data_IF_926751935065
#
_entry.id   IF_926751935065
#
_cell.length_a   1.000
_cell.length_b   1.000
_cell.length_c   1.000
_cell.angle_alpha   90.00
_cell.angle_beta   90.00
_cell.angle_gamma   90.00
#
_symmetry.space_group_name_H-M   'P 1'
#
loop_
_entity.id
_entity.type
_entity.pdbx_description
1 polymer ?
#
# COMPACT_ATOMS: atom_id res chain seq x y z
N UNK A 1 -4.07 52.01 35.30
CA UNK A 1 -5.47 52.31 36.31
C UNK A 1 -6.24 51.48 36.08
N UNK A 2 -7.51 51.15 36.73
CA UNK A 2 -8.82 50.66 36.93
C UNK A 2 -8.68 49.39 35.89
N UNK A 3 -8.33 48.28 36.28
CA UNK A 3 -9.74 47.43 36.35
C UNK A 3 -11.45 48.18 36.31
N UNK A 4 -12.34 46.78 36.04
CA UNK A 4 -12.62 45.52 36.58
C UNK A 4 -13.75 44.46 35.83
N UNK A 5 -14.04 43.40 35.83
CA UNK A 5 -14.96 42.60 36.19
C UNK A 5 -15.48 42.22 34.15
N UNK A 6 -15.65 40.65 34.75
CA UNK A 6 -16.81 39.76 35.10
C UNK A 6 -16.87 38.67 35.50
N UNK A 7 -17.90 37.79 36.15
CA UNK A 7 -17.95 36.74 37.10
C UNK A 7 -19.35 35.97 37.16
N UNK A 8 -19.35 34.99 37.59
CA UNK A 8 -18.45 33.96 38.53
C UNK A 8 -19.36 32.65 37.99
N UNK A 9 -18.46 31.40 38.14
CA UNK A 9 -18.93 30.65 39.12
C UNK A 9 -19.85 29.18 38.28
N UNK A 10 -19.33 27.89 37.59
CA UNK A 10 -19.66 27.10 38.82
C UNK A 10 -19.28 25.52 38.73
N UNK A 11 -18.56 24.97 39.62
CA UNK A 11 -18.35 23.32 40.32
C UNK A 11 -19.56 23.02 39.62
N UNK A 12 -18.92 21.43 39.04
CA UNK A 12 -19.97 20.16 39.54
C UNK A 12 -19.14 19.15 39.38
N UNK A 13 -18.85 18.25 39.56
CA UNK A 13 -18.38 17.14 39.33
C UNK A 13 -19.22 16.37 38.67
N UNK A 14 -18.61 15.00 38.04
CA UNK A 14 -19.46 13.73 37.62
C UNK A 14 -17.91 13.35 37.10
N UNK A 15 -17.96 11.50 37.46
CA UNK A 15 -16.86 10.48 37.30
C UNK A 15 -16.95 9.82 35.58
N UNK A 16 -15.77 9.42 35.21
CA UNK A 16 -15.76 9.13 34.29
C UNK A 16 -16.72 7.50 34.19
N UNK A 17 -17.96 7.53 33.63
CA UNK A 17 -18.16 5.35 33.80
C UNK A 17 -17.52 4.74 32.46
N UNK A 18 -17.00 3.78 33.27
CA UNK A 18 -15.97 2.83 31.91
C UNK A 18 -17.22 2.44 31.09
N UNK A 19 -16.31 2.83 29.69
CA UNK A 19 -17.13 2.24 28.75
C UNK A 19 -15.85 1.55 27.67
N UNK A 20 -16.32 0.25 27.95
CA UNK A 20 -15.16 -0.75 27.26
C UNK A 20 -15.96 -0.75 26.15
N UNK A 21 -15.56 -0.06 24.98
CA UNK A 21 -16.21 -0.72 23.19
C UNK A 21 -14.99 -0.01 22.12
N UNK A 22 -13.68 -0.50 22.59
CA UNK A 22 -12.97 -0.23 21.20
C UNK A 22 -12.98 -1.34 20.58
N UNK A 23 -14.07 -1.35 19.54
CA UNK A 23 -13.82 -2.33 18.60
C UNK A 23 -12.79 -2.46 17.24
N UNK A 24 -11.41 -2.93 17.82
CA UNK A 24 -10.76 -3.17 16.60
C UNK A 24 -10.73 -4.35 15.64
N UNK A 25 -11.24 -3.78 14.65
CA UNK A 25 -11.85 -4.24 13.64
C UNK A 25 -10.99 -4.95 12.61
N UNK A 26 -10.12 -5.98 13.32
CA UNK A 26 -8.91 -6.54 12.69
C UNK A 26 -9.68 -7.18 10.97
N UNK A 27 -9.13 -7.08 10.37
CA UNK A 27 -8.95 -7.94 8.97
C UNK A 27 -8.11 -9.35 9.02
N UNK A 28 -8.92 -10.18 9.17
CA UNK A 28 -8.94 -11.95 9.56
C UNK A 28 -8.28 -12.30 8.45
N UNK A 29 -7.26 -12.34 8.23
CA UNK A 29 -6.00 -12.98 7.14
C UNK A 29 -5.75 -14.37 7.21
N UNK A 30 -6.67 -15.45 6.82
CA UNK A 30 -5.96 -16.47 6.91
C UNK A 30 -5.27 -17.28 5.30
N UNK A 31 -4.04 -17.87 5.81
CA UNK A 31 -3.31 -18.24 5.03
C UNK A 31 -3.97 -19.84 4.37
N UNK A 32 -3.80 -20.26 3.36
CA UNK A 32 -4.90 -21.77 2.75
C UNK A 32 -4.11 -22.49 2.16
N UNK A 33 -3.49 -23.13 2.40
CA UNK A 33 -2.70 -24.76 1.63
C UNK A 33 -3.59 -25.46 1.33
N UNK A 34 -3.81 -25.47 -0.39
CA UNK A 34 -4.46 -26.48 -1.38
C UNK A 34 -5.76 -26.76 -1.16
N UNK A 35 -6.64 -26.75 -2.86
CA UNK A 35 -7.24 -27.89 -2.89
C UNK A 35 -8.56 -27.94 -2.34
N UNK A 36 -9.91 -27.15 -2.46
CA UNK A 36 -10.87 -27.04 -2.75
C UNK A 36 -12.11 -25.91 -2.55
N UNK A 37 -12.60 -25.76 -3.20
CA UNK A 37 -13.47 -24.74 -3.34
C UNK A 37 -14.64 -24.59 -1.92
N UNK A 38 -14.48 -23.33 -1.38
CA UNK A 38 -14.70 -23.30 0.12
C UNK A 38 -15.07 -21.67 0.05
N UNK A 39 -16.12 -20.84 -0.43
CA UNK A 39 -16.65 -19.33 -0.15
C UNK A 39 -16.99 -19.32 1.15
N UNK A 40 -16.20 -18.29 2.30
CA UNK A 40 -16.62 -17.92 3.54
C UNK A 40 -17.12 -16.39 3.44
N UNK A 41 -18.78 -16.28 3.67
CA UNK A 41 -19.11 -15.17 3.67
C UNK A 41 -18.92 -14.65 5.42
N UNK A 42 -18.99 -13.74 5.44
CA UNK A 42 -19.26 -12.61 6.84
C UNK A 42 -20.72 -12.59 6.76
N UNK A 43 -21.19 -13.54 7.72
CA UNK A 43 -23.15 -13.03 7.92
C UNK A 43 -23.16 -11.64 8.75
N UNK A 44 -23.43 -10.57 7.97
CA UNK A 44 -23.76 -9.36 8.86
C UNK A 44 -25.68 -9.98 9.95
N UNK A 45 -25.39 -9.47 10.77
CA UNK A 45 -26.60 -9.47 11.79
C UNK A 45 -27.86 -8.89 11.45
N UNK A 46 -28.91 -9.05 11.26
CA UNK A 46 -29.99 -8.34 10.43
C UNK A 46 -31.02 -8.08 12.36
N UNK A 47 -31.23 -6.74 11.67
CA UNK A 47 -32.26 -6.45 12.69
C UNK A 47 -33.69 -6.43 11.67
N UNK A 48 -34.73 -6.94 12.10
CA UNK A 48 -35.86 -6.87 11.54
C UNK A 48 -36.62 -5.55 11.71
N UNK A 49 -37.06 -4.80 10.53
CA UNK A 49 -37.88 -3.83 10.94
C UNK A 49 -38.98 -3.88 9.78
N UNK A 50 -40.44 -3.85 10.27
CA UNK A 50 -41.40 -4.62 9.58
C UNK A 50 -42.01 -3.09 8.50
N UNK A 51 -42.21 -3.21 7.30
CA UNK A 51 -43.04 -2.52 6.60
C UNK A 51 -42.03 -1.49 5.72
N UNK A 52 -41.45 -2.29 4.63
CA UNK A 52 -40.65 -1.55 3.41
C UNK A 52 -40.32 -1.97 2.40
N UNK A 53 -41.34 -1.60 1.18
CA UNK A 53 -40.91 -2.27 0.08
C UNK A 53 -39.73 -1.98 -0.47
N UNK A 54 -38.38 -2.35 -0.47
CA UNK A 54 -37.53 -1.71 -0.88
C UNK A 54 -36.92 -2.45 -2.03
N UNK A 55 -37.07 -1.84 -3.17
CA UNK A 55 -36.40 -2.20 -4.22
C UNK A 55 -35.12 -1.80 -4.09
N UNK A 56 -34.52 -2.64 -3.73
CA UNK A 56 -32.82 -2.56 -3.66
C UNK A 56 -32.26 -2.25 -5.14
N UNK A 57 -32.64 -1.28 -6.28
CA UNK A 57 -31.32 -0.95 -7.21
C UNK A 57 -30.45 -0.78 -6.63
N UNK A 58 -29.45 -1.32 -6.27
CA UNK A 58 -28.35 -1.60 -6.13
C UNK A 58 -27.89 -0.47 -7.27
N UNK A 59 -27.16 0.57 -6.50
CA UNK A 59 -27.31 2.25 -7.43
C UNK A 59 -25.47 1.86 -7.92
N UNK A 60 -25.87 1.50 -8.90
CA UNK A 60 -24.11 1.43 -9.75
C UNK A 60 -23.62 2.21 -9.47
N UNK A 61 -21.98 2.25 -9.33
CA UNK A 61 -21.33 3.36 -9.40
C UNK A 61 -21.32 4.39 -10.25
N UNK A 62 -21.11 5.49 -10.60
CA UNK A 62 -20.47 6.50 -11.87
C UNK A 62 -19.36 7.00 -11.60
N UNK A 63 -18.36 7.05 -12.87
CA UNK A 63 -17.12 7.04 -12.40
C UNK A 63 -16.85 7.69 -13.52
N UNK A 64 -16.23 8.78 -14.11
CA UNK A 64 -14.82 9.44 -14.77
C UNK A 64 -13.40 8.72 -14.63
N UNK A 65 -13.46 8.29 -16.43
CA UNK A 65 -12.23 7.50 -17.13
C UNK A 65 -11.53 8.62 -16.68
N UNK A 66 -10.26 8.71 -16.45
CA UNK A 66 -8.97 9.94 -16.50
C UNK A 66 -7.83 8.84 -17.29
N UNK A 67 -7.41 8.58 -18.32
CA UNK A 67 -6.18 7.89 -18.76
C UNK A 67 -5.37 8.32 -18.77
N UNK A 68 -4.30 7.28 -18.37
CA UNK A 68 -2.95 7.66 -17.70
C UNK A 68 -3.08 7.85 -15.98
N UNK A 69 -3.91 7.77 -15.68
CA UNK A 69 -4.16 8.70 -14.12
C UNK A 69 -4.86 7.34 -13.11
N UNK A 70 -6.19 7.97 -13.59
CA UNK A 70 -7.09 7.47 -12.64
C UNK A 70 -9.01 7.14 -13.08
N UNK A 71 -9.50 6.22 -12.15
CA UNK A 71 -10.97 6.02 -12.27
C UNK A 71 -11.77 6.36 -10.58
N UNK A 72 -12.49 7.56 -10.93
CA UNK A 72 -13.22 8.15 -9.34
C UNK A 72 -14.27 8.92 -9.65
N UNK A 73 -14.49 9.97 -9.02
CA UNK A 73 -15.91 11.01 -9.39
C UNK A 73 -15.78 11.56 -8.27
N UNK A 74 -16.58 13.33 -7.78
CA UNK A 74 -15.63 13.67 -7.22
C UNK A 74 -15.77 14.03 -5.50
N UNK A 75 -15.87 12.67 -4.97
CA UNK A 75 -16.18 12.21 -3.57
C UNK A 75 -14.79 11.42 -3.33
N UNK A 76 -14.09 10.68 -4.61
CA UNK A 76 -12.67 9.83 -4.42
C UNK A 76 -12.52 9.82 -5.75
N UNK A 77 -10.90 9.16 -5.76
CA UNK A 77 -10.74 8.51 -7.10
C UNK A 77 -9.65 7.53 -7.02
N UNK A 78 -9.52 6.23 -7.60
CA UNK A 78 -8.28 5.36 -7.59
C UNK A 78 -7.35 6.44 -8.84
N UNK A 79 -6.07 6.34 -8.06
CA UNK A 79 -4.85 6.94 -8.82
C UNK A 79 -4.02 5.86 -9.01
N UNK A 80 -3.43 5.80 -10.38
CA UNK A 80 -2.05 5.21 -10.51
C UNK A 80 -0.80 5.46 -10.08
N UNK A 81 -0.05 5.03 -9.73
CA UNK A 81 0.91 4.85 -8.46
C UNK A 81 0.22 5.38 -6.94
N UNK A 82 -1.06 5.16 -6.43
CA UNK A 82 -1.21 5.89 -5.10
C UNK A 82 -0.87 4.46 -4.36
N UNK A 83 -0.33 4.21 -3.05
CA UNK A 83 -0.27 3.32 -2.39
C UNK A 83 -1.60 2.23 -2.25
N UNK A 84 -1.76 1.00 -1.30
CA UNK A 84 -2.29 0.07 -1.40
C UNK A 84 -3.05 0.27 -0.53
N UNK A 85 -2.13 1.28 1.00
CA UNK A 85 -2.88 1.03 2.09
C UNK A 85 -4.23 2.77 1.65
N UNK A 86 -4.38 3.79 0.52
CA UNK A 86 -4.88 4.55 0.47
C UNK A 86 -6.18 4.36 -0.17
N UNK A 87 -6.17 3.05 -1.31
CA UNK A 87 -6.71 2.33 -2.19
C UNK A 87 -7.55 2.12 -0.76
N UNK A 88 -7.15 1.05 -0.03
CA UNK A 88 -8.11 0.49 1.18
C UNK A 88 -8.68 1.44 2.18
N UNK A 89 -8.28 2.66 2.37
CA UNK A 89 -8.87 3.35 3.27
C UNK A 89 -9.89 4.24 2.26
N UNK A 90 -9.62 4.27 1.05
CA UNK A 90 -10.64 5.12 0.33
C UNK A 90 -12.12 4.24 0.42
N UNK A 91 -11.78 2.41 0.30
CA UNK A 91 -12.73 1.90 -0.05
C UNK A 91 -13.54 1.46 1.27
N UNK A 92 -12.80 1.91 2.59
CA UNK A 92 -12.91 1.67 4.34
C UNK A 92 -14.29 3.07 4.46
N UNK A 93 -14.01 4.43 3.62
CA UNK A 93 -14.83 5.43 4.04
C UNK A 93 -15.84 5.70 2.85
N UNK A 94 -15.91 4.60 1.76
CA UNK A 94 -17.15 3.87 0.87
C UNK A 94 -17.90 2.72 1.40
N UNK A 95 -17.68 2.42 2.29
CA UNK A 95 -17.78 0.98 2.84
C UNK A 95 -19.68 0.75 2.45
N UNK A 96 -20.44 2.06 3.06
CA UNK A 96 -22.22 1.98 2.13
C UNK A 96 -22.06 1.55 0.92
N UNK A 97 -21.36 2.52 -0.26
CA UNK A 97 -21.59 2.34 -1.28
C UNK A 97 -20.50 1.10 -2.49
N UNK A 98 -19.30 0.70 -1.96
CA UNK A 98 -18.71 -0.30 -2.71
C UNK A 98 -18.77 -1.54 -2.01
N UNK A 99 -18.92 -2.38 -2.39
CA UNK A 99 -19.36 -3.71 -1.96
C UNK A 99 -18.79 -4.86 -3.08
N UNK A 100 -18.24 -5.95 -1.53
CA UNK A 100 -17.83 -7.41 -2.45
C UNK A 100 -16.23 -7.33 -2.38
N UNK A 101 -15.68 -5.67 -1.94
CA UNK A 101 -14.12 -5.94 -1.66
C UNK A 101 -13.83 -7.37 -1.47
N UNK A 102 -12.49 -7.85 -1.74
CA UNK A 102 -12.15 -9.13 -1.98
C UNK A 102 -10.56 -8.58 -2.12
N UNK A 103 -9.41 -8.37 -0.87
CA UNK A 103 -8.02 -9.41 -1.52
C UNK A 103 -7.64 -10.48 -2.07
N UNK A 104 -6.97 -10.62 -3.09
CA UNK A 104 -6.16 -11.33 -3.43
C UNK A 104 -4.61 -11.23 -3.65
N UNK A 105 -3.94 -12.41 -3.14
CA UNK A 105 -2.41 -12.47 -3.09
C UNK A 105 -2.02 -13.64 -2.87
N UNK A 106 -0.37 -13.52 -3.41
CA UNK A 106 0.06 -15.26 -3.51
C UNK A 106 1.24 -15.87 -2.13
N UNK A 107 0.34 -16.11 -1.06
CA UNK A 107 1.41 -16.35 0.16
C UNK A 107 2.70 -17.08 -0.62
N UNK A 108 2.90 -17.84 -1.41
CA UNK A 108 4.02 -18.66 -2.03
C UNK A 108 4.92 -17.24 -2.70
N UNK A 109 4.58 -16.69 -3.69
CA UNK A 109 5.10 -15.82 -4.49
C UNK A 109 4.86 -14.17 -4.02
N UNK A 110 4.76 -13.68 -3.15
CA UNK A 110 4.29 -11.90 -3.06
C UNK A 110 5.34 -11.08 -3.78
N UNK A 111 6.13 -11.15 -3.89
CA UNK A 111 7.12 -10.67 -5.00
C UNK A 111 7.02 -10.48 -6.16
N UNK A 112 6.27 -11.59 -7.05
CA UNK A 112 6.08 -11.94 -8.36
C UNK A 112 4.79 -11.96 -8.47
N UNK A 113 3.74 -12.26 -7.80
CA UNK A 113 2.41 -12.22 -8.17
C UNK A 113 1.98 -10.80 -7.64
N UNK A 114 1.03 -9.74 -8.66
CA UNK A 114 0.81 -8.48 -8.19
C UNK A 114 -0.68 -9.21 -7.44
N UNK A 115 -0.52 -7.62 -6.03
CA UNK A 115 -1.92 -7.80 -5.57
C UNK A 115 -3.05 -7.44 -6.10
N UNK A 116 -4.16 -7.74 -5.52
CA UNK A 116 -4.91 -7.82 -6.25
C UNK A 116 -6.57 -6.62 -5.42
N UNK A 117 -7.06 -6.11 -5.25
CA UNK A 117 -8.30 -5.77 -4.97
C UNK A 117 -9.47 -5.55 -5.68
N UNK A 118 -10.50 -6.44 -5.68
CA UNK A 118 -11.26 -7.28 -6.47
C UNK A 118 -12.67 -6.80 -5.69
N UNK A 119 -13.24 -5.44 -6.38
CA UNK A 119 -14.59 -5.12 -6.20
C UNK A 119 -15.64 -6.00 -6.65
N UNK A 120 -16.10 -7.23 -6.10
CA UNK A 120 -16.97 -8.11 -7.10
C UNK A 120 -17.74 -7.94 -7.72
N UNK A 121 -19.07 -7.06 -7.00
CA UNK A 121 -20.24 -6.16 -7.07
C UNK A 121 -20.18 -5.20 -7.68
N UNK A 122 -18.97 -4.41 -7.93
CA UNK A 122 -18.90 -3.15 -9.10
C UNK A 122 -18.29 -3.51 -9.76
N UNK A 123 -17.54 -4.53 -10.48
CA UNK A 123 -16.78 -5.02 -11.77
C UNK A 123 -15.58 -4.51 -11.74
N UNK A 124 -14.90 -4.37 -10.60
CA UNK A 124 -13.81 -3.16 -10.54
C UNK A 124 -12.32 -4.26 -10.26
N UNK A 125 -11.46 -4.27 -10.75
CA UNK A 125 -10.06 -4.63 -10.14
C UNK A 125 -9.25 -3.58 -9.69
N UNK A 126 -8.46 -3.75 -9.10
CA UNK A 126 -6.93 -3.01 -8.50
C UNK A 126 -6.20 -3.65 -8.10
N UNK A 127 -5.09 -3.49 -9.36
CA UNK A 127 -3.79 -4.03 -9.57
C UNK A 127 -2.76 -3.57 -9.17
N UNK A 128 -1.90 -3.92 -7.91
CA UNK A 128 -0.89 -3.27 -7.34
C UNK A 128 0.55 -4.16 -7.88
N UNK A 129 1.54 -3.56 -8.01
CA UNK A 129 2.73 -3.89 -8.02
C UNK A 129 2.99 -4.62 -6.79
N UNK A 130 4.00 -5.83 -6.48
CA UNK A 130 4.11 -6.89 -5.91
C UNK A 130 5.07 -6.10 -4.74
N UNK A 131 6.32 -5.32 -5.76
CA UNK A 131 7.69 -4.86 -5.00
C UNK A 131 7.22 -3.58 -4.07
N UNK A 132 6.74 -2.55 -5.39
CA UNK A 132 6.56 -1.27 -4.70
C UNK A 132 4.90 -0.78 -3.78
N UNK A 133 4.01 -2.01 -4.34
CA UNK A 133 2.79 -1.82 -3.56
C UNK A 133 2.00 -0.60 -4.20
N UNK A 134 2.49 -0.11 -5.22
CA UNK A 134 1.66 1.06 -5.74
C UNK A 134 0.70 0.26 -7.08
N UNK A 135 -0.41 1.16 -7.05
CA UNK A 135 -1.62 0.89 -8.27
C UNK A 135 -1.20 1.16 -9.42
N UNK A 136 -1.08 -0.22 -10.21
CA UNK A 136 -0.63 -0.29 -11.75
C UNK A 136 -1.24 -0.59 -12.57
N UNK A 137 -2.22 -0.92 -12.50
CA UNK A 137 -3.56 -1.24 -13.69
C UNK A 137 -5.15 -0.76 -12.62
N UNK A 138 -5.59 -0.17 -13.36
CA UNK A 138 -6.70 -0.29 -12.94
C UNK A 138 -8.13 -1.03 -13.88
N UNK A 139 -8.78 -2.16 -13.79
CA UNK A 139 -9.01 -2.98 -14.76
C UNK A 139 -10.82 -2.81 -14.65
N UNK A 140 -11.49 -2.44 -15.17
CA UNK A 140 -12.71 -2.84 -15.20
C UNK A 140 -13.56 -4.00 -16.09
N UNK A 141 -13.48 -5.11 -15.37
CA UNK A 141 -13.73 -6.56 -16.32
C UNK A 141 -15.06 -6.70 -15.99
N UNK A 142 -16.40 -6.22 -15.92
CA UNK A 142 -17.55 -6.32 -15.92
C UNK A 142 -18.15 -4.68 -16.31
N UNK A 143 -18.72 -4.53 -17.59
CA UNK A 143 -19.42 -3.23 -17.85
C UNK A 143 -20.72 -2.95 -17.49
N UNK A 144 -21.43 -4.11 -17.27
CA UNK A 144 -23.21 -3.96 -16.81
C UNK A 144 -22.56 -3.73 -15.16
N UNK A 145 -21.76 -3.51 -14.08
CA UNK A 145 -21.66 -2.99 -13.00
C UNK A 145 -21.81 -1.77 -12.82
N UNK A 146 -21.10 -1.36 -13.42
CA UNK A 146 -20.70 0.37 -13.24
C UNK A 146 -21.35 0.88 -14.29
N UNK A 147 -21.44 2.31 -14.08
CA UNK A 147 -21.25 3.62 -15.24
C UNK A 147 -20.03 4.38 -15.13
N UNK A 148 -19.40 4.57 -16.91
CA UNK A 148 -18.38 5.11 -16.55
C UNK A 148 -18.91 6.31 -18.07
N UNK A 149 -17.74 7.07 -17.65
CA UNK A 149 -18.06 8.75 -18.40
C UNK A 149 -16.36 8.80 -18.88
N UNK A 150 -16.16 9.68 -20.13
CA UNK A 150 -15.00 10.16 -20.38
C UNK A 150 -15.09 11.85 -20.83
N UNK A 151 -14.43 12.79 -20.26
CA UNK A 151 -14.65 14.27 -20.23
C UNK A 151 -16.09 14.49 -20.12
N UNK A 152 -16.50 13.54 -19.15
CA UNK A 152 -18.29 13.65 -18.80
C UNK A 152 -18.87 13.24 -19.50
N UNK A 153 -18.75 12.63 -20.64
CA UNK A 153 -19.61 12.55 -21.74
C UNK A 153 -19.64 10.60 -21.76
N UNK A 154 -20.97 10.46 -21.37
CA UNK A 154 -21.61 8.80 -20.69
C UNK A 154 -21.04 7.99 -21.94
N UNK A 155 -20.34 7.03 -21.82
CA UNK A 155 -19.94 5.66 -22.89
C UNK A 155 -20.19 4.80 -22.09
N UNK A 156 -20.46 4.38 -21.47
CA UNK A 156 -21.02 3.24 -20.80
C UNK A 156 -22.01 3.16 -19.82
N UNK A 157 -23.23 2.70 -19.81
CA UNK A 157 -24.68 3.09 -18.65
C UNK A 157 -25.30 2.12 -19.30
N UNK A 158 -26.90 1.53 -18.60
CA UNK A 158 -27.82 0.97 -18.58
C UNK A 158 -28.58 0.91 -20.10
N UNK A 159 -28.23 2.24 -20.98
CA UNK A 159 -29.31 3.29 -21.74
C UNK A 159 -27.52 2.78 -22.81
N UNK A 160 -26.27 3.00 -22.58
CA UNK A 160 -25.34 3.40 -23.93
C UNK A 160 -24.48 2.56 -23.49
N UNK A 161 -24.51 1.25 -24.51
CA UNK A 161 -23.42 0.48 -24.54
C UNK A 161 -22.20 0.94 -25.32
N UNK A 162 -21.12 -0.09 -24.50
CA UNK A 162 -19.72 0.27 -24.98
C UNK A 162 -19.48 -0.67 -25.69
N UNK A 163 -20.22 0.07 -27.00
CA UNK A 163 -19.61 -0.81 -28.27
C UNK A 163 -18.15 -0.18 -29.01
N UNK A 164 -17.89 -0.77 -30.31
CA UNK A 164 -16.79 -0.36 -31.08
C UNK A 164 -16.90 0.96 -31.49
N UNK A 165 -17.96 1.14 -32.02
CA UNK A 165 -18.28 2.49 -32.52
C UNK A 165 -18.44 3.64 -31.22
N UNK A 166 -18.93 3.61 -30.40
CA UNK A 166 -19.11 4.51 -29.08
C UNK A 166 -18.06 4.61 -28.98
N UNK A 167 -17.00 3.62 -28.86
CA UNK A 167 -15.53 3.84 -28.22
C UNK A 167 -14.55 4.57 -29.08
N UNK A 168 -14.85 4.27 -30.58
CA UNK A 168 -14.30 5.46 -31.71
C UNK A 168 -14.94 7.01 -31.60
N UNK A 169 -16.11 6.90 -31.06
CA UNK A 169 -17.16 8.29 -31.17
C UNK A 169 -16.43 9.01 -29.62
N UNK A 170 -16.13 8.40 -28.32
CA UNK A 170 -16.00 8.76 -27.41
C UNK A 170 -14.24 9.03 -26.98
N UNK A 171 -13.48 8.54 -27.62
CA UNK A 171 -12.18 8.48 -27.74
C UNK A 171 -11.37 9.19 -28.71
N UNK A 172 -11.94 8.97 -30.15
CA UNK A 172 -11.52 9.17 -31.37
C UNK A 172 -10.60 7.81 -31.95
N UNK A 173 -10.73 8.24 -32.75
CA UNK A 173 -9.86 7.14 -34.19
C UNK A 173 -8.50 6.56 -33.60
N UNK A 174 -8.37 5.48 -33.72
CA UNK A 174 -7.15 4.77 -32.59
C UNK A 174 -6.27 4.86 -33.90
N UNK A 175 -4.93 4.05 -33.47
CA UNK A 175 -4.48 2.98 -34.02
C UNK A 175 -4.95 2.14 -34.71
N UNK A 176 -4.71 0.97 -35.83
CA UNK A 176 -5.54 -0.04 -36.26
C UNK A 176 -5.30 -1.53 -34.85
N UNK A 177 -6.65 -1.51 -34.07
CA UNK A 177 -6.49 -2.36 -32.91
C UNK A 177 -5.83 -3.81 -33.44
N UNK A 178 -5.83 -4.75 -32.44
CA UNK A 178 -4.71 -6.18 -32.59
C UNK A 178 -5.71 -7.37 -32.04
N UNK A 179 -5.55 -7.64 -33.19
CA UNK A 179 -6.05 -9.56 -32.61
C UNK A 179 -5.08 -10.66 -32.06
N UNK A 180 -5.97 -10.83 -31.07
CA UNK A 180 -5.05 -12.04 -30.02
C UNK A 180 -5.60 -13.89 -30.76
N UNK A 181 -5.29 -14.45 -31.51
CA UNK A 181 -6.39 -15.04 -32.09
C UNK A 181 -6.67 -16.18 -30.81
N UNK A 182 -4.92 -16.68 -30.24
CA UNK A 182 -5.47 -17.49 -28.71
C UNK A 182 -6.56 -17.16 -27.52
N UNK A 183 -6.60 -15.99 -27.64
CA UNK A 183 -7.82 -15.46 -26.79
C UNK A 183 -9.03 -15.01 -27.65
N UNK A 184 -9.25 -15.35 -28.84
CA UNK A 184 -10.54 -14.44 -29.49
C UNK A 184 -10.68 -12.89 -28.87
N UNK A 185 -9.70 -12.28 -28.84
CA UNK A 185 -9.81 -10.89 -28.38
C UNK A 185 -9.35 -9.82 -29.17
N UNK A 186 -9.93 -8.92 -29.69
CA UNK A 186 -9.66 -7.88 -30.20
C UNK A 186 -9.47 -6.54 -29.62
N UNK A 187 -8.02 -5.92 -29.60
CA UNK A 187 -7.65 -4.99 -28.64
C UNK A 187 -8.04 -3.61 -29.04
N UNK A 188 -8.57 -2.68 -28.54
CA UNK A 188 -7.63 -0.72 -28.93
C UNK A 188 -7.11 -0.56 -27.82
N UNK A 189 -5.93 -0.03 -28.25
CA UNK A 189 -5.15 0.71 -27.57
C UNK A 189 -4.58 1.92 -28.02
N UNK A 190 -4.92 2.62 -26.70
CA UNK A 190 -4.88 4.06 -26.80
C UNK A 190 -3.60 4.36 -25.66
N UNK A 191 -2.86 5.72 -25.33
CA UNK A 191 -2.01 5.64 -24.32
C UNK A 191 -2.87 5.92 -22.93
N UNK A 192 -2.68 4.98 -22.18
CA UNK A 192 -2.99 4.34 -20.97
C UNK A 192 -4.06 3.94 -20.79
N UNK A 193 -5.05 3.24 -21.88
CA UNK A 193 -6.36 2.78 -22.15
C UNK A 193 -5.74 1.68 -22.97
N UNK A 194 -7.12 0.89 -22.08
CA UNK A 194 -7.25 -0.16 -23.32
C UNK A 194 -8.56 -1.01 -23.51
N UNK A 195 -9.10 -1.18 -24.26
CA UNK A 195 -10.42 -2.24 -24.88
C UNK A 195 -10.08 -3.53 -25.06
N UNK A 196 -10.98 -4.35 -24.15
CA UNK A 196 -10.55 -5.78 -25.21
C UNK A 196 -12.53 -6.32 -25.83
N UNK A 197 -12.53 -7.00 -26.76
CA UNK A 197 -13.40 -6.94 -27.43
C UNK A 197 -13.38 -8.14 -27.89
N UNK A 198 -14.05 -9.38 -27.32
CA UNK A 198 -14.79 -11.21 -27.44
C UNK A 198 -15.31 -11.04 -29.18
N UNK A 199 -14.19 -11.31 -30.50
CA UNK A 199 -14.45 -11.56 -31.42
C UNK A 199 -14.17 -13.11 -31.43
N UNK A 200 -15.23 -13.64 -32.27
CA UNK A 200 -14.83 -15.10 -32.73
C UNK A 200 -14.50 -14.79 -34.11
N UNK A 201 -13.03 -15.60 -33.88
CA UNK A 201 -12.42 -15.98 -35.34
C UNK A 201 -12.99 -15.93 -36.42
N UNK A 202 -14.19 -16.46 -36.75
CA UNK A 202 -14.80 -16.98 -37.95
C UNK A 202 -15.11 -15.49 -38.17
N UNK A 203 -14.97 -14.25 -37.76
CA UNK A 203 -15.23 -12.88 -37.74
C UNK A 203 -13.22 -12.56 -38.16
N UNK A 204 -12.37 -13.73 -37.95
CA UNK A 204 -11.06 -13.03 -37.77
C UNK A 204 -11.01 -11.58 -39.03
N UNK A 205 -10.38 -10.35 -38.13
CA UNK A 205 -10.59 -9.11 -39.89
C UNK A 205 -9.71 -9.37 -40.52
N UNK A 206 -9.84 -9.63 -41.52
CA UNK A 206 -8.94 -9.98 -42.84
C UNK A 206 -8.87 -7.95 -43.30
N UNK A 207 -7.24 -7.46 -42.06
CA UNK A 207 -6.96 -6.08 -41.93
C UNK A 207 -6.82 -5.86 -43.50
N UNK A 208 -7.66 -4.58 -43.73
CA UNK A 208 -7.29 -4.06 -44.97
C UNK A 208 -7.89 -2.16 -44.69
N UNK A 209 -8.80 -2.17 -43.87
CA UNK A 209 -8.73 -0.38 -43.83
C UNK A 209 -10.02 -0.45 -42.35
N UNK A 210 -9.27 -0.22 -41.33
CA UNK A 210 -9.33 0.40 -40.25
C UNK A 210 -10.70 -0.40 -39.71
N UNK A 211 -11.25 0.33 -38.07
CA UNK A 211 -12.06 -0.19 -37.48
C UNK A 211 -13.52 -0.26 -38.18
N UNK A 212 -14.33 0.65 -39.50
CA UNK A 212 -15.20 0.25 -40.25
C UNK A 212 -15.18 -0.94 -40.85
N UNK A 213 -14.01 -1.49 -41.20
CA UNK A 213 -13.82 -2.46 -41.88
C UNK A 213 -14.47 -4.02 -41.09
N UNK A 214 -14.81 -3.78 -40.06
CA UNK A 214 -14.93 -4.97 -39.00
C UNK A 214 -16.56 -5.19 -39.13
N UNK A 215 -16.97 -6.27 -40.44
CA UNK A 215 -18.74 -6.84 -39.98
C UNK A 215 -18.54 -7.93 -39.19
N UNK A 216 -19.87 -7.51 -38.93
CA UNK A 216 -20.34 -9.13 -37.91
C UNK A 216 -21.70 -9.58 -38.12
N UNK A 217 -22.09 -10.45 -37.77
CA UNK A 217 -23.35 -10.94 -38.61
C UNK A 217 -24.24 -10.51 -37.67
N UNK A 218 -25.65 -9.97 -38.10
CA UNK A 218 -27.04 -9.51 -37.65
C UNK A 218 -26.56 -7.94 -37.43
N UNK A 219 -25.40 -7.13 -37.80
CA UNK A 219 -25.43 -5.82 -37.53
C UNK A 219 -24.76 -5.46 -35.79
N UNK A 220 -24.24 -6.47 -35.27
CA UNK A 220 -24.59 -6.66 -33.26
C UNK A 220 -22.67 -5.98 -33.81
N UNK A 221 -22.85 -5.44 -33.39
CA UNK A 221 -21.32 -4.41 -33.06
C UNK A 221 -20.59 -5.22 -31.23
N UNK A 222 -19.71 -5.79 -31.73
CA UNK A 222 -19.31 -5.70 -29.90
C UNK A 222 -18.80 -5.19 -28.88
N UNK A 223 -19.35 -5.71 -27.89
CA UNK A 223 -19.09 -4.60 -26.46
C UNK A 223 -18.13 -5.20 -25.47
N UNK A 224 -17.43 -3.84 -25.34
CA UNK A 224 -15.87 -3.90 -24.13
C UNK A 224 -16.56 -4.75 -23.47
N UNK A 225 -15.68 -6.03 -23.45
CA UNK A 225 -15.67 -7.33 -22.19
C UNK A 225 -15.10 -6.55 -21.22
N UNK A 226 -13.52 -6.03 -21.38
CA UNK A 226 -12.96 -5.45 -20.50
C UNK A 226 -11.61 -3.55 -20.80
N UNK A 227 -11.91 -2.78 -20.01
CA UNK A 227 -11.03 -1.72 -20.50
C UNK A 227 -9.58 -1.74 -19.28
N UNK A 228 -9.01 -1.65 -19.14
CA UNK A 228 -7.53 -1.24 -18.24
C UNK A 228 -6.78 0.42 -18.29
N UNK A 229 -7.41 0.50 -17.45
CA UNK A 229 -6.17 2.29 -17.23
C UNK A 229 -5.08 1.85 -16.89
N UNK A 230 -3.85 2.29 -17.46
CA UNK A 230 -2.49 1.71 -16.95
C UNK A 230 -1.66 3.31 -17.42
N UNK A 231 -0.56 2.55 -17.19
CA UNK A 231 0.57 4.21 -17.42
C UNK A 231 1.50 3.73 -18.27
N UNK A 232 1.83 4.75 -19.92
CA UNK A 232 2.11 4.61 -20.76
C UNK A 232 1.68 3.65 -22.19
N UNK A 233 2.52 3.45 -22.77
CA UNK A 233 1.43 3.03 -23.98
C UNK A 233 0.94 1.20 -24.23
N UNK A 234 1.46 0.34 -23.86
CA UNK A 234 0.89 -0.53 -23.84
C UNK A 234 0.61 -1.29 -21.96
N UNK A 235 0.01 -2.39 -22.39
CA UNK A 235 -0.66 -3.07 -20.75
C UNK A 235 0.24 -4.17 -20.52
N UNK A 236 1.42 -4.36 -21.52
CA UNK A 236 1.86 -5.94 -21.64
C UNK A 236 3.22 -5.46 -20.73
N UNK A 237 3.58 -3.73 -21.24
CA UNK A 237 5.13 -3.44 -20.97
C UNK A 237 4.89 -2.54 -19.33
N UNK A 238 3.70 -1.85 -18.80
CA UNK A 238 3.17 -1.35 -17.78
C UNK A 238 3.93 -1.38 -16.45
N UNK A 239 4.20 -0.58 -15.90
CA UNK A 239 4.97 -0.58 -14.60
C UNK A 239 3.94 0.39 -13.59
N UNK A 240 4.33 -0.06 -12.37
CA UNK A 240 3.65 1.29 -11.43
C UNK A 240 4.13 2.57 -11.39
N UNK A 241 3.56 3.61 -11.64
CA UNK A 241 4.43 5.04 -11.57
C UNK A 241 5.09 5.63 -10.31
N UNK A 242 5.72 6.16 -10.14
CA UNK A 242 6.26 7.25 -9.01
C UNK A 242 4.80 7.30 -8.12
N UNK A 243 5.17 7.39 -6.86
CA UNK A 243 3.71 7.83 -5.71
C UNK A 243 3.77 9.23 -6.70
N UNK A 244 2.04 9.89 -7.01
CA UNK A 244 1.50 11.15 -7.19
C UNK A 244 1.48 11.78 -6.16
N UNK A 245 2.06 13.34 -6.40
CA UNK A 245 2.20 14.26 -5.50
C UNK A 245 0.71 14.86 -4.53
N UNK A 246 -0.23 13.97 -5.91
CA UNK A 246 -1.81 14.42 -4.71
C UNK A 246 -2.06 13.42 -3.97
N UNK A 247 -0.92 12.03 -3.95
CA UNK A 247 -1.25 11.53 -2.51
C UNK A 247 -0.46 11.72 -1.53
N UNK A 248 0.40 12.87 -1.39
CA UNK A 248 1.02 12.96 -0.23
C UNK A 248 0.17 13.24 0.74
N UNK A 249 -0.88 13.95 0.97
CA UNK A 249 -1.71 14.84 1.77
C UNK A 249 -1.23 15.13 3.44
N UNK A 250 -0.06 15.96 2.84
CA UNK A 250 1.13 16.91 3.88
C UNK A 250 1.94 15.41 4.57
N UNK A 251 1.89 14.47 4.07
CA UNK A 251 3.13 13.22 4.41
C UNK A 251 4.26 13.46 4.14
N UNK A 252 5.67 12.81 4.48
CA UNK A 252 6.63 12.70 3.85
C UNK A 252 6.47 10.79 3.57
N UNK A 253 7.08 10.32 2.46
CA UNK A 253 7.27 9.20 2.19
C UNK A 253 8.65 9.02 2.04
N UNK A 254 9.42 7.47 2.51
CA UNK A 254 10.67 7.05 1.90
C UNK A 254 10.75 6.71 0.49
N UNK A 255 11.72 7.27 0.34
CA UNK A 255 12.47 6.68 -1.07
C UNK A 255 13.57 5.35 -0.81
N UNK A 256 14.31 5.31 0.07
CA UNK A 256 15.11 4.89 0.06
C UNK A 256 15.63 5.38 1.41
N UNK A 257 16.22 4.11 2.54
CA UNK A 257 16.90 4.09 3.55
C UNK A 257 18.07 3.15 3.70
N UNK A 258 19.09 3.73 4.08
CA UNK A 258 20.68 3.26 4.20
C UNK A 258 20.96 3.40 6.36
N UNK A 259 21.28 2.13 6.58
CA UNK A 259 21.40 1.89 7.66
C UNK A 259 23.04 1.89 7.79
N UNK A 260 23.02 2.92 8.44
CA UNK A 260 24.61 3.63 8.78
C UNK A 260 25.37 2.81 9.61
N UNK A 261 26.49 2.02 9.38
CA UNK A 261 27.81 0.75 9.98
C UNK A 261 28.95 1.50 9.55
N UNK A 262 29.47 1.78 10.73
CA UNK A 262 31.05 1.39 11.03
C UNK A 262 31.55 0.22 11.37
N UNK A 263 32.50 -0.15 11.39
CA UNK A 263 33.17 -1.13 12.50
C UNK A 263 32.45 -2.57 12.40
N UNK A 264 31.19 -2.38 11.85
CA UNK A 264 30.06 -3.75 12.01
C UNK A 264 29.06 -3.06 13.29
N UNK A 265 29.25 -2.02 13.48
CA UNK A 265 28.78 -1.05 14.71
C UNK A 265 27.37 -0.51 13.58
N UNK A 266 26.16 -0.52 14.32
CA UNK A 266 25.45 0.35 12.94
C UNK A 266 24.79 1.53 14.14
N UNK A 267 25.52 2.79 13.53
CA UNK A 267 25.35 4.05 14.22
C UNK A 267 24.28 4.60 14.06
N UNK A 268 23.28 4.68 12.96
CA UNK A 268 22.02 5.21 12.80
C UNK A 268 21.52 4.75 11.75
N UNK A 269 20.40 5.60 10.91
CA UNK A 269 19.43 5.42 9.76
C UNK A 269 19.62 6.51 8.90
N UNK A 270 19.85 6.42 7.63
CA UNK A 270 19.86 7.72 6.50
C UNK A 270 18.91 7.33 5.89
N UNK A 271 17.72 8.77 5.58
CA UNK A 271 16.72 8.61 4.64
C UNK A 271 16.48 9.40 3.99
N UNK A 272 16.32 8.64 2.74
CA UNK A 272 15.70 9.36 1.33
C UNK A 272 14.60 9.80 1.09
N UNK A 273 13.75 11.05 1.86
CA UNK A 273 12.56 11.77 1.75
C UNK A 273 11.90 12.28 1.08
N UNK A 274 11.00 11.21 0.23
CA UNK A 274 10.03 12.49 -0.40
C UNK A 274 9.18 13.34 -0.09
N UNK A 275 8.91 14.75 0.01
CA UNK A 275 8.28 15.92 0.64
C UNK A 275 7.53 16.08 -0.59
N UNK A 276 5.96 17.09 -0.67
CA UNK A 276 5.70 17.89 -1.63
C UNK A 276 5.98 19.14 -1.09
N UNK A 277 6.71 19.66 -2.27
CA UNK A 277 7.94 20.79 -2.28
C UNK A 277 7.23 22.29 -3.04
N UNK A 278 6.98 23.61 -2.17
CA UNK A 278 6.49 24.72 -3.24
C UNK A 278 7.95 24.94 -3.80
N UNK A 279 8.22 25.28 -4.93
CA UNK A 279 8.50 25.34 -6.34
C UNK A 279 8.99 27.13 -5.65
N UNK A 280 10.44 28.04 -5.87
CA UNK A 280 10.77 29.25 -6.07
C UNK A 280 9.66 29.47 -7.32
N UNK A 281 8.21 29.96 -8.23
CA UNK A 281 7.80 29.96 -9.37
C UNK A 281 6.33 30.04 -8.73
N UNK A 282 5.53 31.06 -9.55
CA UNK A 282 4.05 30.81 -9.55
C UNK A 282 3.29 29.68 -9.45
N UNK A 283 2.51 30.02 -7.91
CA UNK A 283 1.59 28.94 -8.37
C UNK A 283 1.13 28.22 -9.39
N UNK A 284 1.02 26.79 -9.69
CA UNK A 284 -0.10 25.99 -9.83
C UNK A 284 0.37 24.17 -9.86
N UNK A 285 1.51 24.08 -9.93
CA UNK A 285 1.79 22.34 -9.76
C UNK A 285 2.75 22.04 -8.59
N UNK A 286 1.95 21.28 -7.66
CA UNK A 286 3.25 20.84 -6.84
C UNK A 286 3.69 19.78 -6.90
N UNK A 287 5.01 20.24 -6.60
CA UNK A 287 6.24 19.26 -7.26
C UNK A 287 6.91 18.36 -5.60
N UNK A 288 6.83 17.22 -6.28
CA UNK A 288 8.12 16.04 -5.56
C UNK A 288 9.11 16.46 -4.97
N UNK A 289 9.72 16.90 -4.00
CA UNK A 289 10.64 16.96 -3.86
C UNK A 289 11.84 16.18 -2.78
N UNK A 290 12.82 15.79 -2.95
CA UNK A 290 13.48 14.50 -2.12
C UNK A 290 14.60 15.57 -1.13
N UNK A 291 14.45 14.88 0.29
CA UNK A 291 15.25 15.48 0.91
C UNK A 291 15.98 14.12 1.76
N UNK A 292 17.58 14.55 2.27
CA UNK A 292 17.98 13.68 3.34
C UNK A 292 17.67 14.04 4.38
N UNK A 293 18.06 12.97 5.05
CA UNK A 293 17.65 12.87 6.64
C UNK A 293 18.33 11.48 7.51
N UNK A 294 19.25 11.97 8.70
CA UNK A 294 19.82 11.09 9.21
C UNK A 294 19.60 11.29 10.61
N UNK A 295 19.22 10.37 11.51
CA UNK A 295 18.72 9.74 12.68
C UNK A 295 20.01 9.20 13.46
N UNK A 296 20.38 8.98 14.47
CA UNK A 296 21.51 7.76 15.00
C UNK A 296 20.93 7.36 16.40
N UNK A 297 21.32 6.13 16.77
CA UNK A 297 21.34 6.12 18.52
C UNK A 297 21.73 7.06 19.49
N UNK A 298 20.79 7.31 20.12
CA UNK A 298 21.14 8.36 21.63
C UNK A 298 20.32 9.93 21.21
N UNK A 299 19.94 9.75 19.39
CA UNK A 299 19.07 10.76 19.54
C UNK A 299 17.91 11.20 20.22
N UNK A 300 17.26 12.31 20.67
CA UNK A 300 16.31 13.05 21.10
C UNK A 300 14.79 12.29 20.65
N UNK A 301 13.61 12.35 21.33
CA UNK A 301 12.28 12.63 20.34
C UNK A 301 12.30 13.96 19.64
N UNK A 302 12.89 14.82 19.97
CA UNK A 302 13.03 16.56 19.90
C UNK A 302 13.75 16.04 18.01
N UNK A 303 14.97 15.62 18.23
CA UNK A 303 16.28 15.64 17.24
C UNK A 303 15.36 15.11 16.00
N UNK A 304 15.08 13.28 15.81
CA UNK A 304 14.22 12.61 15.68
C UNK A 304 12.80 13.29 14.78
N UNK A 305 11.87 14.06 15.28
CA UNK A 305 10.60 14.98 14.95
C UNK A 305 11.36 15.70 13.74
N UNK A 306 12.48 16.52 14.32
CA UNK A 306 12.82 17.61 13.30
C UNK A 306 13.59 17.30 12.46
N UNK A 307 13.81 15.78 12.05
CA UNK A 307 14.16 15.22 10.93
C UNK A 307 13.54 14.60 9.89
N UNK A 308 12.26 13.75 11.02
CA UNK A 308 11.21 13.18 10.07
C UNK A 308 9.94 13.28 9.94
N UNK A 309 9.60 14.60 11.14
CA UNK A 309 8.84 15.28 11.11
C UNK A 309 7.72 14.59 11.95
N UNK A 310 6.38 14.76 12.18
CA UNK A 310 5.88 14.09 13.38
C UNK A 310 5.40 12.81 13.29
N UNK A 311 5.55 11.94 14.12
CA UNK A 311 4.51 10.65 14.42
C UNK A 311 3.45 10.09 13.77
N UNK A 312 3.09 9.34 12.91
CA UNK A 312 1.53 8.73 12.58
C UNK A 312 0.99 8.23 14.08
N UNK A 313 1.88 8.01 15.01
CA UNK A 313 1.16 7.43 15.78
C UNK A 313 2.00 7.16 17.12
N UNK A 314 1.85 7.39 18.02
CA UNK A 314 2.47 7.09 19.61
C UNK A 314 2.26 6.21 20.35
N UNK A 315 3.15 4.59 20.57
CA UNK A 315 2.43 3.83 21.27
C UNK A 315 3.60 3.53 22.70
N UNK A 316 2.95 3.41 23.61
CA UNK A 316 3.31 3.48 24.85
C UNK A 316 3.35 2.08 25.02
N UNK A 317 4.61 0.95 25.25
CA UNK A 317 4.43 -0.43 25.66
C UNK A 317 3.68 -0.88 27.12
N UNK A 318 3.00 -1.82 26.91
CA UNK A 318 2.26 -1.64 28.05
C UNK A 318 3.28 -2.88 28.98
N UNK A 319 2.75 -2.60 30.58
CA UNK A 319 3.57 -3.03 31.46
C UNK A 319 4.15 -4.91 30.97
N UNK A 320 5.16 -4.56 31.00
CA UNK A 320 5.68 -6.33 30.04
C UNK A 320 5.48 -7.25 31.20
N UNK A 321 4.34 -8.42 30.71
CA UNK A 321 3.38 -8.62 31.65
C UNK A 321 4.62 -9.94 32.34
N UNK A 322 5.59 -10.56 31.84
CA UNK A 322 6.75 -11.28 31.87
C UNK A 322 7.76 -10.94 33.15
N UNK A 323 7.66 -9.68 33.31
CA UNK A 323 7.97 -9.06 34.39
C UNK A 323 7.80 -9.66 35.83
N UNK A 324 6.46 -10.76 36.07
CA UNK A 324 6.18 -10.89 36.96
C UNK A 324 7.27 -12.91 37.55
N UNK A 325 8.15 -13.07 36.06
CA UNK A 325 9.06 -14.02 36.23
C UNK A 325 10.15 -13.87 36.75
N UNK A 326 10.51 -12.29 35.95
CA UNK A 326 11.88 -11.95 36.71
C UNK A 326 11.77 -11.93 38.19
N UNK A 327 13.22 -12.78 38.74
CA UNK A 327 13.32 -12.56 40.21
C UNK A 327 13.72 -10.92 40.36
N UNK A 328 13.66 -10.81 41.46
CA UNK A 328 13.49 -9.71 42.30
C UNK A 328 12.61 -8.30 41.76
N UNK A 329 11.23 -8.74 40.74
CA UNK A 329 10.17 -7.65 40.10
C UNK A 329 9.78 -7.36 41.18
N UNK A 330 9.50 -7.45 42.27
CA UNK A 330 9.13 -6.57 43.38
C UNK A 330 10.31 -5.33 44.10
N UNK A 331 11.27 -5.81 44.04
CA UNK A 331 12.36 -4.17 44.29
C UNK A 331 12.23 -3.18 43.00
N UNK A 332 11.84 -3.64 41.65
CA UNK A 332 11.44 -2.56 40.58
C UNK A 332 10.58 -1.95 40.56
N UNK A 333 9.63 -1.53 41.54
CA UNK A 333 8.79 -1.08 41.57
C UNK A 333 8.14 0.56 41.28
N UNK A 334 9.84 1.34 40.69
CA UNK A 334 10.17 2.27 40.30
C UNK A 334 10.02 2.69 38.56
N UNK A 335 9.32 2.06 37.95
CA UNK A 335 9.29 2.82 36.23
C UNK A 335 8.10 2.93 35.87
N UNK A 336 7.53 3.54 36.64
CA UNK A 336 5.97 4.48 36.34
C UNK A 336 5.97 5.21 34.79
N UNK A 337 7.48 5.29 34.30
CA UNK A 337 7.05 4.97 32.99
C UNK A 337 7.37 4.23 31.96
N UNK A 338 6.97 3.64 30.83
CA UNK A 338 7.10 2.77 29.88
C UNK A 338 8.02 3.12 28.78
N UNK A 339 8.97 2.13 28.01
CA UNK A 339 9.06 2.45 26.52
C UNK A 339 7.99 2.72 25.83
N UNK A 340 8.09 3.90 24.69
CA UNK A 340 7.44 4.06 22.98
C UNK A 340 7.68 4.43 22.41
N UNK A 341 7.09 4.00 21.36
CA UNK A 341 7.15 4.03 19.91
C UNK A 341 7.23 5.41 19.43
N UNK A 342 7.75 5.91 18.40
CA UNK A 342 7.09 6.58 17.59
C UNK A 342 6.91 6.06 16.02
N UNK A 343 5.98 5.56 15.34
CA UNK A 343 5.52 4.81 14.21
C UNK A 343 5.27 5.99 13.28
N UNK A 344 5.91 5.37 12.04
CA UNK A 344 6.30 6.42 10.89
C UNK A 344 5.89 5.43 9.76
N UNK A 345 4.15 5.27 9.83
CA UNK A 345 3.36 4.10 8.95
C UNK A 345 3.79 4.65 7.22
N UNK A 346 4.12 5.82 6.45
CA UNK A 346 4.23 6.31 5.54
C UNK A 346 6.09 6.03 5.19
N UNK A 347 6.45 5.58 6.11
CA UNK A 347 7.87 5.63 6.11
C UNK A 347 8.65 3.76 6.51
N UNK A 348 7.33 3.01 6.91
CA UNK A 348 8.21 1.89 7.46
C UNK A 348 8.88 1.65 8.05
N UNK A 349 8.82 2.42 9.55
CA UNK A 349 9.95 2.49 10.47
C UNK A 349 9.22 3.12 11.89
N UNK A 350 9.81 2.26 12.57
CA UNK A 350 9.42 2.53 13.87
C UNK A 350 10.81 3.20 14.73
N UNK A 351 10.53 4.30 15.92
CA UNK A 351 11.36 4.27 16.75
C UNK A 351 11.21 4.09 18.14
N UNK A 352 11.89 3.24 18.69
CA UNK A 352 11.59 3.00 20.22
C UNK A 352 12.45 4.16 21.35
N UNK A 353 12.00 4.51 21.69
CA UNK A 353 12.57 5.40 22.98
C UNK A 353 12.81 4.86 24.30
N UNK A 354 13.80 5.47 25.36
CA UNK A 354 13.72 4.91 26.46
C UNK A 354 12.91 5.51 27.30
N UNK A 355 12.38 4.93 28.59
CA UNK A 355 11.23 5.86 29.59
C UNK A 355 11.63 6.71 30.44
N UNK A 356 13.15 6.49 30.51
CA UNK A 356 13.86 7.01 31.41
C UNK A 356 14.78 8.19 31.06
N UNK A 357 15.34 7.51 29.71
CA UNK A 357 16.44 8.80 28.66
C UNK A 357 15.63 9.95 27.85
N UNK A 358 14.43 9.54 27.02
CA UNK A 358 14.14 9.45 25.93
C UNK A 358 14.56 9.63 24.82
N UNK A 359 15.67 9.10 24.98
CA UNK A 359 16.93 8.79 24.08
C UNK A 359 16.36 7.36 22.55
N UNK A 360 16.50 7.70 21.39
CA UNK A 360 16.40 6.20 20.30
C UNK A 360 17.55 5.57 20.92
N UNK A 361 16.91 4.49 21.28
CA UNK A 361 17.44 2.78 21.28
C UNK A 361 17.50 1.41 20.46
N UNK A 362 16.23 1.74 19.48
CA UNK A 362 16.03 0.67 18.73
C UNK A 362 15.23 1.39 17.64
N UNK A 363 15.82 0.55 16.15
CA UNK A 363 14.75 1.11 14.98
C UNK A 363 13.88 -0.43 14.62
N UNK A 364 12.84 -0.05 14.13
CA UNK A 364 11.94 -1.42 13.35
C UNK A 364 11.75 -0.55 12.06
N UNK A 365 12.31 -1.71 11.34
CA UNK A 365 11.94 -1.28 9.97
C UNK A 365 11.06 -2.56 9.08
N UNK A 366 9.59 -2.09 8.82
CA UNK A 366 8.79 -2.87 8.29
C UNK A 366 8.87 -3.31 6.39
N UNK A 367 9.25 -4.71 6.41
CA UNK A 367 9.19 -4.97 4.64
C UNK A 367 7.66 -5.10 4.47
N UNK A 368 6.52 -5.14 5.04
CA UNK A 368 4.81 -5.17 4.74
C UNK A 368 4.84 -6.54 4.04
N UNK A 369 5.55 -7.36 4.31
CA UNK A 369 4.30 -8.56 2.82
C UNK A 369 3.06 -8.62 3.46
N UNK A 370 2.16 -8.88 2.31
CA UNK A 370 1.05 -9.50 2.81
C UNK A 370 0.81 -10.72 3.94
N UNK A 371 -0.23 -11.30 4.26
CA UNK A 371 -0.46 -11.99 5.31
C UNK A 371 -0.29 -11.90 6.58
N UNK A 372 0.84 -10.80 7.21
CA UNK A 372 1.19 -10.23 7.94
C UNK A 372 0.45 -9.61 8.59
N UNK A 373 0.21 -9.28 10.24
CA UNK A 373 -0.57 -8.82 10.82
C UNK A 373 -0.69 -7.06 10.75
N UNK A 374 0.58 -6.33 10.67
CA UNK A 374 0.66 -5.29 10.40
C UNK A 374 0.88 -5.22 8.56
N UNK A 375 0.30 -5.85 8.14
CA UNK A 375 -0.16 -5.53 5.99
C UNK A 375 -1.04 -4.50 6.58
N UNK A 376 -0.70 -3.73 5.26
CA UNK A 376 -2.03 -2.52 5.19
C UNK A 376 -1.75 -1.36 6.23
N UNK A 377 -0.91 -1.46 7.54
CA UNK A 377 -0.66 -0.58 8.20
C UNK A 377 0.24 0.57 8.43
N UNK A 378 1.78 0.05 7.67
CA UNK A 378 2.93 0.66 6.87
C UNK A 378 2.83 0.66 5.40
N UNK A 379 3.93 1.42 4.84
CA UNK A 379 4.52 1.15 3.44
C UNK A 379 5.74 0.15 3.53
N UNK A 380 5.92 -0.44 2.73
CA UNK A 380 7.49 -1.07 3.19
C UNK A 380 8.28 -0.31 2.85
N UNK A 381 9.35 -0.61 4.01
CA UNK A 381 10.63 0.28 4.03
C UNK A 381 11.79 -0.16 3.41
N UNK A 382 12.06 0.65 2.45
CA UNK A 382 12.97 0.59 0.93
C UNK A 382 14.62 0.56 1.71
N UNK A 383 14.89 -0.26 2.55
CA UNK A 383 16.22 -0.14 3.32
C UNK A 383 17.10 -0.97 2.41
N UNK A 384 18.33 -0.33 2.91
CA UNK A 384 19.90 -0.66 2.61
C UNK A 384 20.32 -1.20 3.65
N UNK A 385 20.90 -2.96 3.77
CA UNK A 385 22.08 -3.09 5.13
C UNK A 385 23.48 -3.44 4.47
N UNK A 386 24.23 -2.85 4.58
CA UNK A 386 25.23 -3.44 4.03
C UNK A 386 25.58 -4.31 5.17
N UNK A 387 26.56 -5.50 4.48
CA UNK A 387 27.21 -6.40 5.71
C UNK A 387 28.32 -7.14 5.04
N UNK A 388 29.05 -6.96 6.26
CA UNK A 388 30.92 -7.83 5.90
C UNK A 388 30.76 -8.88 5.94
N UNK A 389 31.10 -9.90 5.50
CA UNK A 389 31.01 -11.26 5.62
C UNK A 389 32.94 -12.12 5.65
N UNK A 390 32.67 -12.18 7.43
CA UNK A 390 34.00 -12.27 7.73
C UNK A 390 34.49 -13.79 6.74
N UNK A 391 34.88 -13.96 5.74
CA UNK A 391 35.35 -15.23 5.56
C UNK A 391 36.61 -16.40 6.21
N UNK A 392 36.30 -17.15 6.62
CA UNK A 392 37.64 -17.70 7.71
C UNK A 392 38.09 -17.35 6.14
N UNK A 393 39.63 -17.17 7.00
CA UNK A 393 40.89 -16.90 6.06
C UNK A 393 41.89 -18.23 5.62
N UNK A 394 41.27 -19.12 4.72
CA UNK A 394 41.78 -20.28 3.58
C UNK A 394 42.49 -19.55 2.46
N UNK A 395 43.86 -19.10 2.88
CA UNK A 395 45.08 -18.61 2.24
C UNK A 395 44.67 -17.51 0.88
N UNK A 396 45.40 -16.64 1.52
CA UNK A 396 45.96 -15.57 0.64
C UNK A 396 45.68 -15.11 -0.69
N UNK A 397 44.21 -13.85 -0.31
CA UNK A 397 43.98 -13.25 -1.49
C UNK A 397 43.44 -11.92 -0.60
N UNK A 398 44.21 -10.85 -1.22
CA UNK A 398 44.13 -9.07 -1.10
C UNK A 398 43.31 -8.62 -1.89
N UNK A 399 41.80 -9.37 -2.01
CA UNK A 399 40.37 -8.55 -2.25
C UNK A 399 39.56 -7.74 -1.75
N UNK A 400 39.30 -6.76 -2.58
CA UNK A 400 38.86 -5.30 -1.80
C UNK A 400 37.43 -5.86 -1.82
N UNK A 401 36.26 -6.75 -1.06
CA UNK A 401 35.44 -7.42 -0.72
C UNK A 401 34.34 -6.42 -0.66
N UNK A 402 33.24 -6.29 -1.92
CA UNK A 402 32.35 -5.19 -1.80
C UNK A 402 31.28 -5.87 -0.49
N UNK A 403 31.23 -5.09 0.21
CA UNK A 403 29.66 -5.94 1.32
C UNK A 403 28.75 -5.91 0.52
N UNK A 404 27.79 -6.89 1.25
CA UNK A 404 27.02 -7.82 0.75
C UNK A 404 25.79 -6.83 1.39
N UNK A 405 25.01 -6.01 0.32
CA UNK A 405 23.55 -5.30 0.53
C UNK A 405 22.05 -6.18 0.69
N UNK A 406 21.89 -5.97 1.84
CA UNK A 406 20.45 -6.45 2.39
C UNK A 406 19.75 -5.39 2.09
N UNK A 407 18.54 -6.12 1.74
CA UNK A 407 17.50 -5.27 0.99
C UNK A 407 15.78 -5.88 2.17
N UNK A 408 14.82 -5.27 1.68
CA UNK A 408 13.44 -5.83 2.09
C UNK A 408 12.85 -6.73 1.64
N UNK A 409 13.53 -7.19 -0.24
CA UNK A 409 13.31 -8.17 -1.27
C UNK A 409 14.37 -9.41 -0.73
N UNK A 410 14.96 -9.79 -0.06
CA UNK A 410 16.15 -10.55 0.21
C UNK A 410 15.03 -11.51 0.77
N UNK A 411 14.64 -12.23 0.72
CA UNK A 411 13.66 -13.46 1.15
C UNK A 411 14.77 -14.78 0.64
N UNK A 412 14.94 -15.54 1.79
CA UNK A 412 15.27 -16.96 1.65
C UNK A 412 17.23 -17.12 1.32
N UNK A 413 18.05 -15.69 1.09
CA UNK A 413 19.22 -15.21 1.18
C UNK A 413 20.00 -15.45 2.38
N UNK A 414 19.37 -16.19 3.44
CA UNK A 414 19.42 -15.63 4.91
C UNK A 414 20.37 -16.77 5.77
N UNK A 415 20.49 -18.18 4.78
CA UNK A 415 20.82 -19.31 5.02
C UNK A 415 22.50 -19.26 5.04
N UNK A 416 23.36 -18.77 4.40
CA UNK A 416 24.77 -18.25 4.35
C UNK A 416 25.52 -17.33 5.40
N UNK A 417 24.67 -16.45 6.28
CA UNK A 417 24.86 -15.94 7.08
C UNK A 417 24.99 -16.58 8.70
N UNK A 418 25.25 -17.67 8.47
CA UNK A 418 24.70 -18.42 9.86
C UNK A 418 26.16 -18.62 10.07
N UNK A 419 27.29 -17.83 10.64
CA UNK A 419 28.50 -18.18 11.03
C UNK A 419 28.93 -17.80 12.51
N UNK A 420 27.95 -16.69 12.99
CA UNK A 420 27.91 -16.37 14.27
C UNK A 420 26.48 -16.89 15.11
N UNK A 421 26.61 -17.49 16.55
CA UNK A 421 25.55 -17.99 16.83
C UNK A 421 24.77 -16.76 17.63
N UNK A 422 22.97 -16.91 16.95
CA UNK A 422 22.39 -16.44 17.63
C UNK A 422 21.99 -15.45 16.40
N UNK A 423 22.52 -15.23 15.28
CA UNK A 423 21.53 -13.93 14.18
C UNK A 423 20.22 -14.52 13.37
N UNK A 424 20.28 -15.66 13.11
CA UNK A 424 19.26 -16.62 11.77
C UNK A 424 18.66 -17.57 12.41
N UNK A 425 17.68 -17.93 12.52
CA UNK A 425 16.69 -19.08 12.15
C UNK A 425 16.01 -18.85 10.17
N UNK A 426 16.72 -20.16 10.00
CA UNK A 426 16.45 -19.69 8.36
C UNK A 426 14.88 -20.23 8.11
N UNK A 427 13.90 -20.63 8.97
CA UNK A 427 12.65 -21.30 8.93
C UNK A 427 12.14 -19.96 8.54
N UNK A 428 12.02 -18.72 8.92
CA UNK A 428 11.35 -17.94 9.60
C UNK A 428 10.71 -16.85 8.23
N UNK A 429 9.01 -16.79 8.53
CA UNK A 429 8.67 -15.71 7.38
C UNK A 429 9.10 -14.13 8.11
N UNK A 430 10.00 -13.16 6.69
CA UNK A 430 10.37 -12.66 7.65
C UNK A 430 9.86 -10.82 7.30
N UNK A 431 9.06 -10.47 8.31
CA UNK A 431 7.86 -9.21 8.13
C UNK A 431 8.77 -8.01 8.90
N UNK A 432 9.85 -8.46 9.70
CA UNK A 432 10.41 -6.83 10.44
C UNK A 432 11.80 -7.22 10.22
N UNK A 433 12.78 -5.97 10.32
CA UNK A 433 14.20 -6.25 10.78
C UNK A 433 14.14 -5.04 12.07
N UNK A 434 14.25 -5.51 12.87
CA UNK A 434 15.36 -4.77 14.24
C UNK A 434 16.52 -4.48 14.46
N UNK A 435 16.73 -3.30 14.65
CA UNK A 435 17.88 -2.49 14.99
C UNK A 435 18.03 -2.05 16.50
N UNK A 436 18.88 -2.56 17.20
CA UNK A 436 19.01 -2.40 18.71
C UNK A 436 20.82 -2.00 19.30
N UNK A 437 20.39 -0.72 20.07
CA UNK A 437 21.62 -0.88 21.10
C UNK A 437 21.53 -1.58 21.75
N UNK A 438 22.98 -2.51 22.17
CA UNK A 438 23.31 -3.50 23.18
C UNK A 438 24.67 -3.30 24.06
N UNK A 439 24.31 -2.52 25.09
CA UNK A 439 25.83 -2.01 26.04
C UNK A 439 27.08 -1.99 25.50
N UNK A 440 27.15 -0.87 24.59
CA UNK A 440 28.67 -0.24 23.61
C UNK A 440 28.56 -1.29 22.63
N UNK A 441 27.81 -2.01 21.92
CA UNK A 441 27.75 -2.47 20.79
C UNK A 441 26.00 -2.28 19.64
N UNK A 442 25.72 -2.52 18.71
CA UNK A 442 24.56 -2.91 18.44
C UNK A 442 24.21 -3.87 17.81
N UNK A 443 23.40 -4.45 17.87
CA UNK A 443 22.25 -6.31 16.77
C UNK A 443 21.82 -5.39 16.02
N UNK A 444 21.69 -6.57 15.46
CA UNK A 444 20.77 -6.71 13.98
C UNK A 444 20.01 -7.88 14.32
N UNK A 445 18.50 -7.92 14.19
CA UNK A 445 17.55 -8.97 14.82
C UNK A 445 16.51 -8.62 13.52
N UNK A 446 15.97 -10.26 12.85
CA UNK A 446 14.50 -10.03 11.96
C UNK A 446 13.70 -11.00 13.34
N UNK A 447 12.62 -10.29 13.00
CA UNK A 447 11.11 -10.86 13.36
C UNK A 447 10.01 -11.07 12.77
N UNK A 448 9.09 -12.15 12.67
CA UNK A 448 8.36 -12.56 11.84
C UNK A 448 6.64 -11.97 12.52
#
# INVERSE_FOLDING_TARGET
MSDPTFDTAAHCACAPKHNKNGGDIGLCMSAGHHTAHHVKSASGFSYTNLYGIHTNITAMLDLEVVPERSLGNEQWEFVLGMPFYQAVNILRRQDRIIKGVQVWYSDQAPLQMDQVLNLSQDGIRLIFDPVSQRLKIIEVNNMSKVKLKYCGVPFNTPQVRPTIEQIDQSFGATHPGVYITEKQLFVLNFRGLSFEFPIDSKFEPKYAHGLGSLQFPNGASPVVARMCIYAGSSLTDCRAPSLPVTCFHGNCFLECLEVLREHNVTQGLKFLLATEGNGQGKLLDPRKKSVERIIHFGDSCQDVVSALGCPSKVFFKLEDKMKIHMPEAHKRIRSRNSDYFFNYFTMGVDVLFDASTHLAKKFILHTNYPGHYNFNMYCRCEFKLPVVLEKVKVHGGQGDEDPLIITAYSRGCWSPLTATPGLLDGSAEISILCLQAVSGSTGVWWAS
#
